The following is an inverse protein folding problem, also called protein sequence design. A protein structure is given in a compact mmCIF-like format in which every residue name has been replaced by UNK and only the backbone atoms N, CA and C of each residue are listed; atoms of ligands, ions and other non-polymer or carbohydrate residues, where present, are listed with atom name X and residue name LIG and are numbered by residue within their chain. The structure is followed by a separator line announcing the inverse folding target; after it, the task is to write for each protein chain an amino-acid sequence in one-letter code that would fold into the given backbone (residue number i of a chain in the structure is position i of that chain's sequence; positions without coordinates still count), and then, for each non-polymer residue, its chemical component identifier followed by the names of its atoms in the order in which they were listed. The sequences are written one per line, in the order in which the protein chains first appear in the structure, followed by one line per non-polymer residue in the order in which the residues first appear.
data_IF_452298607428
#
_entry.id   IF_452298607428
#
_cell.length_a   1.000
_cell.length_b   1.000
_cell.length_c   1.000
_cell.angle_alpha   90.00
_cell.angle_beta   90.00
_cell.angle_gamma   90.00
#
_symmetry.space_group_name_H-M   'P 1'
#
loop_
_entity.id
_entity.type
_entity.pdbx_description
1 polymer ?
#
# COMPACT_ATOMS: atom_id res chain seq x y z
N UNK A 1 5.33 10.29 26.60
CA UNK A 1 5.70 9.10 26.41
C UNK A 1 6.16 8.12 25.98
N UNK A 2 5.62 7.96 24.93
CA UNK A 2 6.27 7.06 23.39
C UNK A 2 7.52 7.63 22.94
N UNK A 3 7.94 9.44 22.88
CA UNK A 3 8.89 9.73 22.82
C UNK A 3 10.33 9.49 23.54
N UNK A 4 9.73 9.99 24.61
CA UNK A 4 10.56 9.31 26.03
C UNK A 4 11.15 8.49 26.22
N UNK A 5 10.09 7.43 26.10
CA UNK A 5 10.62 5.56 26.40
C UNK A 5 11.29 5.63 24.76
N UNK A 6 11.39 5.94 23.86
CA UNK A 6 12.17 5.74 22.43
C UNK A 6 13.64 6.08 23.02
N UNK A 7 13.47 7.59 23.20
CA UNK A 7 15.17 8.19 23.71
C UNK A 7 15.64 7.23 24.48
N UNK A 8 14.66 6.66 25.81
CA UNK A 8 15.40 6.29 27.49
C UNK A 8 16.15 4.50 26.85
N UNK A 9 15.05 3.85 25.69
CA UNK A 9 15.57 2.91 25.30
C UNK A 9 16.84 2.53 23.90
N UNK A 10 16.47 3.51 23.30
CA UNK A 10 17.48 3.90 22.37
C UNK A 10 16.84 3.06 20.98
N UNK A 11 15.86 2.81 21.01
CA UNK A 11 15.12 2.61 20.09
C UNK A 11 15.44 3.02 18.83
N UNK A 12 15.98 2.07 17.53
CA UNK A 12 16.14 2.71 16.43
C UNK A 12 14.75 2.85 15.21
N UNK A 13 13.51 2.20 15.70
CA UNK A 13 12.34 2.12 14.94
C UNK A 13 11.22 1.84 15.76
N UNK A 14 10.16 2.32 15.76
CA UNK A 14 9.04 2.99 16.11
C UNK A 14 7.79 2.88 15.37
N UNK A 15 6.87 1.56 15.82
CA UNK A 15 5.40 2.10 14.77
C UNK A 15 4.29 1.90 16.19
N UNK A 16 3.33 2.75 15.78
CA UNK A 16 1.99 3.04 16.27
C UNK A 16 0.79 2.43 15.52
N UNK A 17 -0.29 1.51 16.31
CA UNK A 17 -1.22 1.07 16.15
C UNK A 17 -2.00 2.22 16.49
N UNK A 18 -2.24 2.99 15.81
CA UNK A 18 -3.74 4.54 16.17
C UNK A 18 -4.69 4.50 14.93
N UNK A 19 -5.62 3.69 15.28
CA UNK A 19 -6.67 3.05 14.08
C UNK A 19 -8.12 4.66 14.45
N UNK A 20 -7.47 5.42 14.16
CA UNK A 20 -8.58 6.76 13.44
C UNK A 20 -8.23 7.53 12.13
N UNK A 21 -8.83 8.53 11.65
CA UNK A 21 -8.74 9.32 10.51
C UNK A 21 -6.90 10.01 10.56
N UNK A 22 -6.93 9.94 9.02
CA UNK A 22 -5.45 10.43 8.91
C UNK A 22 -5.36 11.71 9.27
N UNK A 23 -5.95 12.82 9.45
CA UNK A 23 -5.07 14.13 10.35
C UNK A 23 -5.14 13.49 11.64
N UNK A 24 -5.86 12.63 12.78
CA UNK A 24 -5.40 12.05 13.98
C UNK A 24 -4.22 11.16 14.30
N UNK A 25 -3.96 10.57 13.07
CA UNK A 25 -2.69 9.96 12.72
C UNK A 25 -1.52 11.08 12.82
N UNK A 26 -1.24 11.66 11.83
CA UNK A 26 -0.63 12.72 11.45
C UNK A 26 -0.45 13.88 13.02
N UNK A 27 -1.43 13.84 13.97
CA UNK A 27 -1.49 14.73 15.17
C UNK A 27 -0.96 13.66 16.42
N UNK A 28 -0.79 12.44 16.31
CA UNK A 28 -0.30 11.62 17.03
C UNK A 28 1.03 11.76 17.10
N UNK A 29 1.57 11.21 14.90
CA UNK A 29 3.25 11.66 14.60
C UNK A 29 3.78 12.74 15.73
N UNK A 30 2.73 13.81 15.18
CA UNK A 30 3.56 15.02 15.70
C UNK A 30 4.00 15.07 17.09
N UNK A 31 2.98 14.39 17.84
CA UNK A 31 2.75 14.38 19.21
C UNK A 31 3.84 13.23 19.82
N UNK A 32 4.77 12.23 19.03
CA UNK A 32 5.65 11.76 19.04
C UNK A 32 7.00 12.36 18.78
N UNK A 33 6.97 13.76 18.67
CA UNK A 33 7.77 14.38 17.99
C UNK A 33 8.15 13.64 17.04
N UNK A 34 7.79 13.16 16.10
CA UNK A 34 7.81 12.15 14.71
C UNK A 34 9.10 11.07 14.88
N UNK A 35 9.12 10.45 16.57
CA UNK A 35 9.52 9.85 16.76
C UNK A 35 8.97 8.19 16.77
N UNK A 36 8.14 8.07 16.02
CA UNK A 36 7.06 6.86 15.75
C UNK A 36 6.64 6.74 14.66
N UNK A 37 6.53 5.91 13.73
CA UNK A 37 5.67 5.57 12.25
C UNK A 37 4.53 5.39 12.97
N UNK A 38 3.28 5.15 12.05
CA UNK A 38 2.33 4.76 11.99
C UNK A 38 1.69 3.85 11.23
N UNK A 39 0.66 2.93 11.58
CA UNK A 39 0.60 2.08 10.15
C UNK A 39 -1.06 2.99 9.68
N UNK A 40 -1.10 3.18 8.48
CA UNK A 40 -1.53 4.18 7.31
C UNK A 40 -2.92 3.11 7.40
N UNK A 41 -4.09 3.17 7.93
CA UNK A 41 -5.18 2.96 7.73
C UNK A 41 -5.93 3.20 7.04
N UNK A 42 -5.44 5.01 6.69
CA UNK A 42 -6.09 5.42 4.99
C UNK A 42 -6.05 4.88 3.80
N UNK A 43 -4.99 4.39 3.98
CA UNK A 43 -3.67 3.74 2.59
C UNK A 43 -4.76 1.92 2.80
N UNK A 44 -4.88 1.38 3.47
CA UNK A 44 -5.25 0.34 3.43
C UNK A 44 -7.04 0.28 3.51
N UNK A 45 -8.10 1.32 3.85
CA UNK A 45 -9.16 1.52 3.14
C UNK A 45 -9.23 1.67 1.56
N UNK A 46 -8.44 2.63 1.41
CA UNK A 46 -8.06 2.92 -0.22
C UNK A 46 -8.37 1.73 -1.31
N UNK A 47 -7.25 0.92 -0.63
CA UNK A 47 -6.63 -0.30 -1.58
C UNK A 47 -8.11 -1.13 -1.05
N UNK A 48 -7.94 -1.81 0.01
CA UNK A 48 -10.23 -2.50 0.52
C UNK A 48 -11.14 -1.96 -0.77
N UNK A 49 -11.24 -0.67 -0.61
CA UNK A 49 -12.46 -0.13 -1.34
C UNK A 49 -11.96 -0.33 -2.72
N UNK A 50 -10.84 -0.10 -3.35
CA UNK A 50 -10.98 -0.17 -4.37
C UNK A 50 -10.60 -1.58 -5.24
N UNK A 51 -10.29 -2.32 -4.29
CA UNK A 51 -10.74 -4.21 -4.66
C UNK A 51 -12.02 -4.86 -4.22
N UNK A 52 -12.64 -4.37 -3.10
CA UNK A 52 -14.09 -4.58 -3.26
C UNK A 52 -14.93 -3.92 -4.17
N UNK A 53 -14.38 -2.84 -4.54
CA UNK A 53 -15.43 -2.09 -5.27
C UNK A 53 -16.29 -1.04 -4.72
N UNK A 54 -16.41 -0.87 -3.59
CA UNK A 54 -17.37 -0.68 -2.74
C UNK A 54 -16.59 -0.19 -1.36
N UNK A 55 -17.36 1.26 -0.60
CA UNK A 55 -16.92 1.46 0.70
C UNK A 55 -17.03 0.87 1.97
N UNK A 56 -16.75 1.33 3.11
CA UNK A 56 -17.33 0.23 4.15
C UNK A 56 -17.97 -1.02 4.24
N UNK A 57 -16.63 -1.90 3.89
CA UNK A 57 -16.71 -3.38 4.23
C UNK A 57 -18.02 -3.61 3.22
N UNK A 58 -18.69 -3.47 1.89
CA UNK A 58 -19.07 -3.98 1.16
C UNK A 58 -18.70 -4.69 0.16
N UNK A 59 -18.64 -5.21 -0.74
CA UNK A 59 -18.31 -5.81 -1.94
C UNK A 59 -19.28 -5.50 -3.26
N UNK A 60 -18.94 -4.60 -4.20
CA UNK A 60 -19.22 -4.72 -5.56
C UNK A 60 -19.26 -6.06 -6.30
N UNK A 61 -19.57 -6.34 -7.45
CA UNK A 61 -19.58 -7.23 -8.55
C UNK A 61 -18.17 -7.10 -8.86
N UNK A 62 -18.06 -5.57 -8.99
CA UNK A 62 -16.41 -5.36 -9.91
C UNK A 62 -15.63 -4.59 -9.14
N UNK A 63 -14.28 -4.42 -8.91
CA UNK A 63 -13.57 -3.72 -8.36
C UNK A 63 -13.66 -2.38 -9.27
N UNK A 64 -13.37 -1.33 -8.46
CA UNK A 64 -13.08 0.15 -8.67
C UNK A 64 -11.73 0.36 -8.32
N UNK A 65 -10.66 0.24 -9.70
CA UNK A 65 -9.54 0.71 -9.03
C UNK A 65 -9.44 2.19 -8.95
N UNK A 66 -10.18 3.37 -9.31
CA UNK A 66 -9.77 4.36 -9.74
C UNK A 66 -9.61 4.73 -7.96
N UNK A 67 -10.04 4.26 -7.13
CA UNK A 67 -10.14 4.57 -5.72
C UNK A 67 -9.11 4.82 -5.06
N UNK A 68 -8.02 4.30 -5.92
CA UNK A 68 -6.48 4.38 -5.29
C UNK A 68 -6.09 5.79 -5.73
N UNK A 69 -6.73 6.43 -6.56
CA UNK A 69 -6.52 8.14 -6.83
C UNK A 69 -6.75 8.86 -5.62
N UNK A 70 -7.17 8.33 -4.35
CA UNK A 70 -7.69 9.26 -3.74
C UNK A 70 -6.10 9.13 -2.33
N UNK A 71 -6.22 10.61 -2.06
CA UNK A 71 -5.13 11.47 -1.44
C UNK A 71 -5.28 11.69 -0.14
N UNK A 72 -6.07 11.26 0.72
CA UNK A 72 -6.44 11.29 2.04
C UNK A 72 -5.57 10.10 3.44
N UNK A 73 -4.74 9.50 2.47
CA UNK A 73 -3.62 8.77 3.50
C UNK A 73 -2.09 9.11 3.50
N UNK A 74 -1.32 9.31 5.24
CA UNK A 74 -0.31 9.39 4.82
C UNK A 74 1.40 8.66 4.08
N UNK A 75 0.99 7.87 3.55
CA UNK A 75 1.52 7.60 2.03
C UNK A 75 1.69 8.27 1.11
N UNK A 76 0.35 9.56 0.79
CA UNK A 76 -0.14 10.54 -0.58
C UNK A 76 0.78 11.69 0.15
N UNK A 77 0.60 12.11 1.68
CA UNK A 77 1.32 13.40 2.23
C UNK A 77 3.02 13.36 2.36
N UNK A 78 3.25 14.02 1.54
CA UNK A 78 5.13 14.22 1.18
C UNK A 78 5.93 14.64 2.49
N UNK A 79 5.03 14.97 3.86
CA UNK A 79 5.41 14.92 5.00
C UNK A 79 5.25 14.30 6.01
N UNK A 80 4.39 13.09 5.16
CA UNK A 80 3.83 11.97 6.25
C UNK A 80 4.87 10.61 5.56
N UNK A 81 4.85 11.04 4.48
CA UNK A 81 4.84 9.63 3.72
C UNK A 81 6.02 8.46 4.81
N UNK A 82 7.21 9.33 5.15
CA UNK A 82 7.86 8.58 5.90
C UNK A 82 7.86 7.91 6.71
N UNK A 83 6.83 8.35 7.51
CA UNK A 83 6.01 7.64 8.56
C UNK A 83 5.10 6.57 8.56
N UNK A 84 4.35 6.27 7.10
CA UNK A 84 3.49 5.46 7.12
C UNK A 84 3.99 4.43 6.86
N UNK A 85 3.72 3.33 7.61
CA UNK A 85 3.78 1.93 7.59
C UNK A 85 2.41 1.44 6.82
N UNK A 86 2.80 1.38 5.33
CA UNK A 86 1.43 0.82 4.86
C UNK A 86 1.20 -0.53 4.80
N UNK A 87 0.15 -1.03 4.75
CA UNK A 87 -0.24 -2.57 4.47
C UNK A 87 -1.74 -2.62 4.57
N UNK A 88 -2.42 -3.79 3.48
CA UNK A 88 -3.82 -4.38 2.84
C UNK A 88 -3.88 -5.03 3.87
N UNK A 89 -3.89 -5.68 4.90
CA UNK A 89 -4.65 -6.21 5.30
C UNK A 89 -4.09 -6.76 6.90
N UNK A 90 -4.62 -6.96 8.00
CA UNK A 90 -3.98 -7.84 8.86
C UNK A 90 -5.08 -8.59 10.07
N UNK A 91 -4.42 -8.80 11.22
CA UNK A 91 -5.21 -9.42 11.77
C UNK A 91 -6.37 -9.54 12.42
N UNK A 92 -6.63 -8.16 12.71
CA UNK A 92 -7.71 -7.28 12.76
C UNK A 92 -8.93 -6.99 12.02
N UNK A 93 -8.70 -7.24 10.75
CA UNK A 93 -9.15 -6.80 9.64
C UNK A 93 -9.74 -8.27 9.10
N UNK A 94 -8.71 -9.07 8.99
CA UNK A 94 -9.18 -10.20 7.99
C UNK A 94 -10.32 -10.93 8.45
N UNK A 95 -10.72 -11.66 7.33
CA UNK A 95 -11.76 -12.99 7.82
C UNK A 95 -11.48 -14.04 8.95
N UNK A 96 -12.22 -14.17 9.88
CA UNK A 96 -12.28 -15.33 10.83
C UNK A 96 -13.00 -16.08 10.70
N UNK A 97 -14.32 -15.94 10.60
CA UNK A 97 -15.21 -16.71 10.53
C UNK A 97 -16.51 -15.94 9.91
N UNK A 98 -17.85 -17.04 9.27
CA UNK A 98 -18.74 -16.26 8.80
C UNK A 98 -19.28 -15.22 9.46
N UNK A 99 -19.45 -15.40 11.00
CA UNK A 99 -20.15 -14.33 12.33
C UNK A 99 -19.44 -13.72 11.87
N UNK A 100 -18.36 -13.22 12.35
CA UNK A 100 -17.37 -12.07 12.37
C UNK A 100 -17.14 -10.97 11.48
N UNK A 101 -17.67 -9.87 11.87
CA UNK A 101 -18.28 -8.70 11.04
C UNK A 101 -16.96 -7.60 10.70
N UNK A 102 -15.90 -8.47 10.25
CA UNK A 102 -14.78 -7.42 9.85
C UNK A 102 -14.61 -7.55 8.60
N UNK A 103 -13.37 -6.60 8.17
CA UNK A 103 -13.48 -5.66 6.99
C UNK A 103 -12.34 -6.10 6.03
N UNK A 104 -12.40 -7.29 5.50
CA UNK A 104 -11.05 -7.74 4.68
C UNK A 104 -11.49 -7.53 3.55
N UNK A 105 -10.02 -7.84 2.62
CA UNK A 105 -9.70 -8.22 1.12
C UNK A 105 -11.11 -9.15 0.70
N UNK A 106 -11.85 -9.07 0.19
CA UNK A 106 -13.27 -10.02 -0.68
C UNK A 106 -12.32 -10.77 -1.86
N UNK A 107 -11.58 -10.18 -2.38
CA UNK A 107 -10.61 -10.30 -3.92
C UNK A 107 -9.42 -9.65 -4.06
N UNK A 108 -8.99 -10.08 -5.22
CA UNK A 108 -7.79 -9.33 -6.02
C UNK A 108 -6.51 -9.40 -4.45
N UNK A 109 -6.35 -9.86 -3.74
CA UNK A 109 -5.78 -9.76 -3.24
C UNK A 109 -3.96 -9.84 -3.23
N UNK A 110 -3.34 -10.65 -4.26
CA UNK A 110 -2.01 -10.58 -4.39
C UNK A 110 -2.03 -8.99 -5.23
N UNK A 111 -2.74 -8.52 -5.62
CA UNK A 111 -3.30 -7.11 -6.60
C UNK A 111 -2.63 -6.10 -5.83
N UNK A 112 -3.49 -5.85 -5.03
CA UNK A 112 -3.43 -5.28 -3.52
C UNK A 112 -1.85 -5.05 -2.77
N UNK A 113 -1.38 -6.61 -3.05
CA UNK A 113 -0.07 -6.19 -2.64
C UNK A 113 1.01 -6.01 -3.22
N UNK A 114 0.94 -5.76 -4.53
CA UNK A 114 1.16 -5.59 -5.97
C UNK A 114 1.52 -3.92 -6.00
N UNK A 115 0.17 -3.72 -5.56
CA UNK A 115 0.44 -2.07 -5.25
C UNK A 115 0.68 -1.09 -4.39
N UNK A 116 0.55 -1.81 -2.78
CA UNK A 116 1.19 -1.56 -1.81
C UNK A 116 3.12 -1.61 -1.52
N UNK A 117 3.43 -2.65 -2.43
CA UNK A 117 4.91 -3.02 -2.51
C UNK A 117 5.55 -2.00 -3.63
N UNK A 118 4.96 -1.53 -4.93
CA UNK A 118 5.53 -0.82 -5.84
C UNK A 118 5.36 0.88 -5.09
N UNK A 119 4.49 1.10 -3.65
CA UNK A 119 4.20 2.34 -3.55
C UNK A 119 5.29 2.94 -2.52
N UNK A 120 5.59 4.09 -1.99
CA UNK A 120 6.08 4.88 -1.28
C UNK A 120 5.95 4.46 0.50
N UNK A 121 5.97 4.57 1.33
CA UNK A 121 6.19 4.03 2.41
C UNK A 121 7.16 2.84 2.79
N UNK A 122 6.72 2.57 4.53
CA UNK A 122 7.29 0.80 4.75
C UNK A 122 5.85 0.29 4.86
N UNK A 123 6.43 -0.94 4.06
CA UNK A 123 5.41 -1.77 3.67
C UNK A 123 5.06 -2.80 4.35
N UNK A 124 4.07 -3.54 5.37
CA UNK A 124 4.00 -3.76 5.97
C UNK A 124 3.16 -5.11 5.78
N UNK A 125 4.17 -6.56 4.94
CA UNK A 125 2.83 -7.55 4.19
C UNK A 125 2.33 -8.47 5.66
N UNK A 126 1.20 -8.74 5.18
CA UNK A 126 0.31 -9.94 6.27
C UNK A 126 0.42 -11.14 6.06
N UNK A 127 1.29 -11.71 6.97
CA UNK A 127 1.93 -12.79 7.00
C UNK A 127 0.54 -14.41 5.97
N UNK A 128 -0.58 -14.08 6.27
CA UNK A 128 -1.39 -15.18 5.73
C UNK A 128 -1.48 -14.89 3.99
N UNK A 129 -0.91 -13.65 3.64
CA UNK A 129 -0.85 -13.14 2.47
C UNK A 129 0.80 -13.92 1.49
N UNK A 130 1.85 -13.42 2.75
CA UNK A 130 2.66 -14.22 2.45
C UNK A 130 3.44 -15.28 2.07
N UNK A 131 2.36 -16.55 3.01
CA UNK A 131 2.28 -17.32 2.97
C UNK A 131 1.86 -18.49 2.11
N UNK A 132 0.13 -17.41 1.55
CA UNK A 132 -0.37 -18.16 0.18
C UNK A 132 0.67 -17.75 -1.08
N UNK A 133 1.13 -16.16 -1.05
CA UNK A 133 1.59 -16.11 -2.35
C UNK A 133 2.94 -15.84 -2.53
N UNK A 134 4.11 -16.27 -1.82
CA UNK A 134 5.14 -16.55 -1.01
C UNK A 134 6.08 -16.13 -2.46
N UNK A 135 5.84 -16.70 -3.66
CA UNK A 135 6.80 -16.39 -4.84
C UNK A 135 6.85 -14.69 -5.19
N UNK A 136 5.75 -14.92 -5.38
CA UNK A 136 4.58 -13.36 -6.38
C UNK A 136 5.22 -12.33 -5.46
N UNK A 137 5.37 -12.45 -3.99
CA UNK A 137 5.16 -11.08 -2.88
C UNK A 137 6.94 -11.37 -2.80
N UNK A 138 7.65 -12.09 -3.17
CA UNK A 138 9.17 -11.91 -3.38
C UNK A 138 9.71 -11.43 -4.31
N UNK A 139 8.82 -11.65 -5.49
CA UNK A 139 9.67 -10.74 -5.99
C UNK A 139 9.35 -9.14 -6.42
N UNK A 140 8.09 -9.31 -6.35
CA UNK A 140 7.22 -7.54 -5.58
C UNK A 140 8.63 -7.05 -4.91
N UNK A 141 8.76 -7.89 -3.86
CA UNK A 141 10.46 -7.32 -2.91
C UNK A 141 11.30 -7.02 -3.62
N UNK A 142 11.51 -7.73 -4.91
CA UNK A 142 12.96 -7.89 -5.49
C UNK A 142 12.90 -6.54 -6.33
N UNK A 143 12.00 -6.37 -7.16
CA UNK A 143 11.51 -5.37 -7.97
C UNK A 143 11.20 -3.58 -7.26
N UNK A 144 11.15 -3.93 -6.00
CA UNK A 144 10.85 -2.92 -5.45
C UNK A 144 12.12 -2.45 -5.36
N UNK A 145 13.16 -3.28 -4.40
CA UNK A 145 15.17 -2.91 -4.07
C UNK A 145 15.85 -3.13 -5.67
N UNK A 146 15.09 -3.42 -6.31
CA UNK A 146 15.93 -3.29 -7.76
C UNK A 146 15.65 -1.22 -8.39
N UNK A 147 14.53 -1.37 -8.27
CA UNK A 147 14.27 0.20 -7.97
C UNK A 147 14.86 0.96 -7.29
N UNK A 148 15.11 0.31 -5.97
CA UNK A 148 15.59 1.48 -5.04
C UNK A 148 14.50 2.25 -4.16
N UNK A 149 13.25 1.71 -3.94
CA UNK A 149 11.96 2.44 -3.95
C UNK A 149 12.24 2.79 -2.31
N UNK A 150 12.05 3.75 -1.43
CA UNK A 150 11.72 4.12 -0.08
C UNK A 150 10.53 4.58 0.63
N UNK A 151 10.96 4.56 1.83
CA UNK A 151 9.63 5.83 2.01
C UNK A 151 9.87 7.22 2.06
N UNK A 152 10.72 7.58 1.27
CA UNK A 152 10.69 8.67 0.95
C UNK A 152 10.53 8.63 -0.88
N UNK A 153 10.36 8.05 -1.37
CA UNK A 153 10.24 7.66 -2.80
C UNK A 153 9.08 8.64 -3.13
N UNK A 154 8.89 9.46 -4.47
CA UNK A 154 7.94 10.32 -4.84
C UNK A 154 7.25 9.19 -5.83
N UNK A 155 5.67 9.63 -6.73
CA UNK A 155 5.06 9.12 -7.44
C UNK A 155 4.62 9.63 -8.27
N UNK A 156 3.82 9.39 -9.50
CA UNK A 156 3.24 10.21 -10.45
C UNK A 156 2.10 9.07 -10.63
N UNK A 157 0.53 9.93 -10.95
CA UNK A 157 -0.41 8.48 -11.41
C UNK A 157 -0.43 9.18 -12.86
N UNK A 158 -0.11 7.18 -13.31
CA UNK A 158 -0.40 7.78 -15.01
C UNK A 158 -1.91 7.24 -15.93
N UNK A 159 -2.78 6.83 -14.66
CA UNK A 159 -3.48 6.39 -15.21
C UNK A 159 -4.70 5.90 -13.69
N UNK A 160 -5.99 6.47 -13.88
CA UNK A 160 -6.36 6.11 -12.79
C UNK A 160 -7.92 5.59 -13.90
N UNK A 161 -8.46 4.86 -13.59
CA UNK A 161 -10.01 4.22 -14.52
C UNK A 161 -10.46 3.22 -13.36
N UNK A 162 -11.87 2.67 -13.62
CA UNK A 162 -12.51 1.71 -12.64
C UNK A 162 -11.50 0.43 -13.35
N UNK A 163 -11.52 0.08 -14.48
CA UNK A 163 -10.52 -0.91 -14.69
C UNK A 163 -9.58 -1.31 -14.51
N UNK A 164 -8.68 -0.08 -14.22
CA UNK A 164 -7.31 -0.14 -14.10
C UNK A 164 -6.80 1.49 -13.24
N UNK A 165 -5.37 0.90 -12.69
CA UNK A 165 -4.44 2.15 -12.40
C UNK A 165 -3.55 1.68 -12.28
N UNK A 166 -2.58 2.82 -12.98
CA UNK A 166 -0.98 2.45 -13.28
C UNK A 166 0.00 3.84 -12.86
N UNK A 167 0.43 3.19 -11.77
CA UNK A 167 1.10 4.50 -11.25
C UNK A 167 2.75 4.23 -11.65
N UNK A 168 3.66 5.47 -11.43
CA UNK A 168 4.96 5.38 -11.57
C UNK A 168 5.82 5.94 -10.39
N UNK A 169 6.75 5.37 -9.57
CA UNK A 169 6.95 5.58 -8.29
C UNK A 169 8.71 6.05 -8.82
N UNK A 170 9.04 6.82 -8.34
CA UNK A 170 10.80 6.99 -8.22
C UNK A 170 11.62 6.52 -7.32
N UNK A 171 12.19 5.24 -7.73
CA UNK A 171 13.32 5.20 -6.63
C UNK A 171 14.38 6.08 -6.78
N UNK A 172 15.65 5.53 -5.94
CA UNK A 172 16.70 6.18 -6.22
C UNK A 172 18.06 5.21 -7.04
N UNK A 173 17.35 4.84 -7.97
CA UNK A 173 18.24 3.48 -8.78
C UNK A 173 17.25 3.33 -9.74
N UNK A 174 15.90 3.20 -9.89
CA UNK A 174 15.11 3.42 -11.11
C UNK A 174 13.74 3.68 -11.34
N UNK A 175 12.73 3.71 -11.99
CA UNK A 175 11.62 4.33 -11.98
C UNK A 175 10.89 2.66 -12.04
N UNK A 176 9.63 2.36 -11.04
CA UNK A 176 9.31 1.08 -11.13
C UNK A 176 7.14 1.75 -11.24
N UNK A 177 6.62 1.26 -12.49
CA UNK A 177 5.60 1.26 -13.05
C UNK A 177 4.62 0.30 -12.53
N UNK A 178 3.61 0.41 -11.24
CA UNK A 178 3.00 -0.59 -11.40
C UNK A 178 1.80 -0.33 -11.71
N UNK A 179 1.10 -1.41 -12.50
CA UNK A 179 -0.53 -1.74 -13.04
C UNK A 179 -0.95 -2.11 -12.61
N UNK A 180 -2.47 -2.05 -11.95
CA UNK A 180 -3.18 -3.15 -11.31
C UNK A 180 -4.95 -2.69 -12.05
N UNK A 181 -5.52 -4.10 -11.67
CA UNK A 181 -6.69 -4.03 -12.20
C UNK A 181 -7.32 -5.15 -12.92
N UNK A 182 -8.45 -4.82 -13.41
CA UNK A 182 -8.91 -6.53 -13.86
C UNK A 182 -8.87 -6.25 -15.68
N UNK A 183 -8.14 -4.80 -16.28
CA UNK A 183 -7.67 -4.91 -17.81
C UNK A 183 -6.32 -4.19 -17.45
N UNK A 184 -5.18 -4.88 -17.21
CA UNK A 184 -3.88 -4.11 -16.80
C UNK A 184 -3.03 -4.01 -18.36
N UNK A 185 -3.92 -4.11 -19.59
CA UNK A 185 -3.42 -4.09 -21.01
C UNK A 185 -4.11 -2.78 -21.53
N UNK A 186 -4.98 -2.36 -20.60
CA UNK A 186 -5.12 -0.57 -20.41
C UNK A 186 -4.30 0.03 -20.89
N UNK A 187 -3.00 0.08 -20.13
CA UNK A 187 -1.81 1.03 -19.72
C UNK A 187 -0.76 0.00 -20.90
N UNK A 188 -0.51 0.99 -21.33
CA UNK A 188 1.12 0.89 -22.05
C UNK A 188 1.84 1.55 -21.67
N UNK A 189 2.89 1.41 -21.05
CA UNK A 189 4.42 2.23 -20.84
C UNK A 189 5.05 2.80 -22.01
N UNK A 190 5.71 3.77 -22.15
CA UNK A 190 6.71 4.04 -23.28
C UNK A 190 7.76 2.93 -23.51
N UNK A 191 8.40 3.33 -24.43
CA UNK A 191 9.45 1.89 -24.66
C UNK A 191 10.51 1.64 -23.75
N UNK A 192 11.09 2.99 -23.01
CA UNK A 192 11.62 2.72 -22.16
C UNK A 192 11.57 1.88 -20.49
N UNK A 193 10.62 1.19 -20.71
CA UNK A 193 10.25 0.30 -19.76
C UNK A 193 10.33 -0.86 -20.22
N UNK A 194 10.71 -2.23 -19.62
CA UNK A 194 10.61 -3.34 -19.55
C UNK A 194 9.46 -3.88 -18.93
N UNK A 195 8.80 -5.27 -19.44
CA UNK A 195 7.61 -6.03 -18.36
C UNK A 195 8.48 -6.21 -17.56
N UNK A 196 8.26 -6.44 -15.93
CA UNK A 196 9.81 -7.52 -15.24
C UNK A 196 8.83 -8.63 -14.50
N UNK A 197 7.37 -7.91 -14.28
CA UNK A 197 6.48 -8.91 -13.23
C UNK A 197 5.11 -9.14 -14.22
N UNK A 198 4.48 -9.79 -14.21
CA UNK A 198 2.88 -9.99 -14.80
C UNK A 198 2.35 -11.12 -14.00
N UNK A 199 1.26 -10.88 -12.97
CA UNK A 199 0.31 -11.96 -12.60
C UNK A 199 -0.83 -11.73 -12.45
N UNK A 200 -1.61 -12.22 -11.72
CA UNK A 200 -3.49 -11.88 -11.66
C UNK A 200 -3.45 -10.43 -11.30
N UNK A 201 -4.18 -9.90 -12.14
CA UNK A 201 -4.39 -8.15 -12.45
C UNK A 201 -3.68 -7.48 -11.61
N UNK A 202 -2.52 -7.90 -12.08
CA UNK A 202 -1.27 -6.86 -12.01
C UNK A 202 0.15 -6.69 -12.43
N UNK A 203 0.55 -6.12 -12.96
CA UNK A 203 2.13 -6.20 -13.83
C UNK A 203 3.10 -5.08 -13.37
N UNK A 204 4.12 -5.34 -13.98
CA UNK A 204 5.06 -4.36 -12.91
C UNK A 204 6.32 -3.98 -14.42
N UNK A 205 6.54 -2.48 -14.65
CA UNK A 205 7.22 -2.01 -15.42
C UNK A 205 8.50 -1.60 -14.81
N UNK A 206 9.60 -1.53 -15.37
CA UNK A 206 10.85 -1.43 -15.07
C UNK A 206 12.08 -0.46 -15.79
#
# INVERSE_FOLDING_TARGET
HVADYNDATGVEYSVGEYWDGNDKIESWIKRTNKKSAAFDFQFRYNVRDAVNGAANGKVATSSDWSKLNSNDNLMHDANYRRYAVTFVENHDTQKRSESEQNDPLRKDTIAANAYMLAMPGTPCVFQPHWRAYKQEIKSMIEARKLAGITNMSNYTNKMAQIACFANETTGNKAKLIVVVGNNTKAYTPSADYAQILEGYHYRYYL
#
